data_IF_214723731632
#
_entry.id   IF_214723731632
#
_cell.length_a   1.000
_cell.length_b   1.000
_cell.length_c   1.000
_cell.angle_alpha   90.00
_cell.angle_beta   90.00
_cell.angle_gamma   90.00
#
_symmetry.space_group_name_H-M   'P 1'
#
loop_
_entity.id
_entity.type
_entity.pdbx_description
1 polymer ?
#
# COMPACT_ATOMS: atom_id res chain seq x y z
N UNK A 1 -28.09 -28.54 -26.51
CA UNK A 1 -26.34 -28.82 -26.43
C UNK A 1 -25.86 -27.85 -26.65
N UNK A 2 -26.18 -26.96 -27.83
CA UNK A 2 -25.31 -25.29 -28.12
C UNK A 2 -25.29 -24.87 -27.03
N UNK A 3 -26.63 -24.22 -26.71
CA UNK A 3 -26.71 -22.95 -25.05
C UNK A 3 -26.07 -23.26 -24.03
N UNK A 4 -26.03 -24.67 -23.82
CA UNK A 4 -24.86 -25.59 -22.82
C UNK A 4 -23.77 -24.81 -22.94
N UNK A 5 -22.64 -25.29 -23.88
CA UNK A 5 -21.43 -24.74 -24.29
C UNK A 5 -21.40 -23.27 -24.13
N UNK A 6 -22.12 -22.31 -24.43
CA UNK A 6 -21.67 -21.04 -24.49
C UNK A 6 -22.26 -20.50 -22.75
N UNK A 7 -23.16 -21.43 -22.07
CA UNK A 7 -22.88 -20.97 -21.15
C UNK A 7 -22.03 -21.39 -20.05
N UNK A 8 -21.36 -22.04 -20.29
CA UNK A 8 -20.11 -22.82 -19.89
C UNK A 8 -18.89 -21.77 -20.20
N UNK A 9 -18.72 -21.52 -21.69
CA UNK A 9 -17.75 -20.46 -21.53
C UNK A 9 -18.15 -18.87 -21.48
N UNK A 10 -19.41 -18.63 -20.47
CA UNK A 10 -19.48 -17.60 -19.74
C UNK A 10 -19.09 -17.51 -18.73
N UNK A 11 -19.37 -18.77 -17.93
CA UNK A 11 -19.42 -18.77 -16.18
C UNK A 11 -17.60 -19.00 -16.03
N UNK A 12 -16.49 -19.97 -17.55
CA UNK A 12 -15.04 -19.79 -17.09
C UNK A 12 -14.13 -18.09 -17.54
N UNK A 13 -15.12 -17.03 -17.78
CA UNK A 13 -14.83 -15.74 -17.86
C UNK A 13 -15.20 -15.07 -16.45
N UNK A 14 -15.94 -15.24 -15.73
CA UNK A 14 -15.51 -15.15 -14.33
C UNK A 14 -14.97 -15.69 -12.95
N UNK A 15 -13.82 -16.23 -13.72
CA UNK A 15 -12.26 -16.09 -12.56
C UNK A 15 -11.77 -15.45 -12.99
N UNK A 16 -12.09 -14.30 -11.87
CA UNK A 16 -10.69 -13.07 -11.94
C UNK A 16 -10.12 -13.58 -11.30
N UNK A 17 -8.51 -13.64 -12.13
CA UNK A 17 -7.14 -14.30 -11.63
C UNK A 17 -6.78 -13.10 -10.40
N UNK A 18 -7.07 -13.57 -9.46
CA UNK A 18 -6.96 -12.64 -7.90
C UNK A 18 -5.05 -13.67 -7.57
N UNK A 19 -3.70 -13.21 -7.30
CA UNK A 19 -3.19 -14.24 -7.24
C UNK A 19 -3.06 -13.71 -5.72
N UNK A 20 -4.07 -13.95 -4.53
CA UNK A 20 -3.66 -14.54 -3.44
C UNK A 20 -2.83 -15.59 -3.16
N UNK A 21 -1.63 -15.59 -2.20
CA UNK A 21 -0.82 -16.21 -1.93
C UNK A 21 -0.98 -17.07 -0.16
N UNK A 22 -1.76 -18.04 0.46
CA UNK A 22 -2.19 -18.08 1.49
C UNK A 22 -2.96 -17.27 1.84
N UNK A 23 -3.66 -16.55 1.56
CA UNK A 23 -5.05 -15.49 1.24
C UNK A 23 -6.33 -15.84 0.68
N UNK A 24 -7.39 -15.43 1.15
CA UNK A 24 -8.65 -16.43 0.72
C UNK A 24 -9.54 -14.91 0.02
N UNK A 25 -8.64 -13.78 0.84
CA UNK A 25 -9.06 -12.62 -0.25
C UNK A 25 -8.47 -11.28 0.28
N UNK A 26 -7.19 -11.60 -1.26
CA UNK A 26 -6.16 -10.81 -1.33
C UNK A 26 -6.57 -9.26 -1.72
N UNK A 27 -5.43 -8.16 -0.66
CA UNK A 27 -5.84 -7.27 -1.00
C UNK A 27 -5.02 -6.53 -2.12
N UNK A 28 -4.73 -6.76 -2.88
CA UNK A 28 -3.99 -6.37 -4.17
C UNK A 28 -3.76 -7.41 -5.69
N UNK A 29 -3.13 -7.07 -6.42
CA UNK A 29 -3.17 -7.77 -7.61
C UNK A 29 -2.24 -9.20 -6.96
N UNK A 30 -1.41 -9.13 -6.52
CA UNK A 30 -0.85 -10.33 -5.57
C UNK A 30 -0.86 -9.92 -3.78
N UNK A 31 -1.13 -10.65 -3.60
CA UNK A 31 -1.12 -10.51 -2.03
C UNK A 31 -0.51 -11.92 -1.68
N UNK A 32 0.63 -12.19 -0.42
CA UNK A 32 0.58 -12.69 0.33
C UNK A 32 1.39 -12.92 1.81
N UNK A 33 0.78 -14.10 2.06
CA UNK A 33 0.03 -14.09 4.03
C UNK A 33 1.28 -15.08 4.50
N UNK A 34 2.50 -14.80 5.52
CA UNK A 34 3.12 -15.21 6.33
C UNK A 34 3.30 -15.33 7.26
N UNK A 35 3.68 -15.89 8.52
CA UNK A 35 3.78 -15.70 9.72
C UNK A 35 5.50 -15.18 10.44
N UNK A 36 6.29 -16.20 9.04
CA UNK A 36 7.57 -16.49 9.11
C UNK A 36 8.29 -16.86 8.17
N UNK A 37 7.98 -16.88 6.84
CA UNK A 37 8.69 -16.88 5.28
C UNK A 37 8.74 -15.23 4.97
N UNK A 38 9.82 -14.79 4.37
CA UNK A 38 10.17 -13.82 2.73
C UNK A 38 9.61 -14.13 1.68
N UNK A 39 9.46 -12.80 1.14
CA UNK A 39 9.91 -12.95 -0.39
C UNK A 39 11.23 -13.25 -0.82
N UNK A 40 11.76 -14.39 -1.76
CA UNK A 40 12.70 -14.21 -2.14
C UNK A 40 12.81 -13.40 -3.83
N UNK A 41 13.30 -12.41 -3.98
CA UNK A 41 12.67 -11.62 -5.62
C UNK A 41 14.06 -12.82 -6.05
N UNK A 42 13.83 -12.34 -7.64
CA UNK A 42 15.01 -12.99 -8.16
C UNK A 42 16.10 -12.84 -8.08
N UNK A 43 17.09 -13.53 -8.30
CA UNK A 43 18.37 -13.25 -8.41
C UNK A 43 19.56 -13.19 -9.29
N UNK A 44 19.40 -11.90 -9.75
CA UNK A 44 20.57 -11.93 -10.78
C UNK A 44 21.92 -11.88 -10.35
N UNK A 45 22.94 -11.62 -11.49
CA UNK A 45 24.22 -11.74 -11.52
C UNK A 45 24.80 -10.27 -12.03
N UNK A 46 23.81 -9.76 -13.18
CA UNK A 46 23.72 -8.35 -13.46
C UNK A 46 22.68 -8.21 -13.71
N UNK A 47 22.37 -6.27 -13.76
CA UNK A 47 21.10 -5.73 -13.92
C UNK A 47 20.93 -5.45 -15.61
N UNK A 48 21.68 -6.00 -16.10
CA UNK A 48 21.47 -5.61 -17.70
C UNK A 48 21.17 -6.86 -18.21
N UNK A 49 21.45 -8.14 -17.74
CA UNK A 49 20.73 -9.31 -17.70
C UNK A 49 19.15 -9.69 -17.99
N UNK A 50 18.76 -8.61 -16.80
CA UNK A 50 16.98 -8.43 -16.50
C UNK A 50 16.42 -7.94 -17.19
N UNK A 51 15.18 -9.44 -18.16
CA UNK A 51 14.56 -9.24 -19.26
C UNK A 51 13.22 -8.92 -18.97
N UNK A 52 12.14 -8.36 -19.53
CA UNK A 52 10.86 -8.43 -20.39
C UNK A 52 10.46 -10.04 -20.56
N UNK A 53 9.18 -10.22 -20.57
CA UNK A 53 8.65 -11.20 -20.95
C UNK A 53 8.74 -11.15 -22.36
N UNK A 54 9.56 -10.67 -23.79
CA UNK A 54 9.20 -9.98 -24.62
C UNK A 54 10.90 -10.05 -25.16
N UNK A 55 11.87 -10.60 -24.38
CA UNK A 55 12.99 -10.37 -24.30
C UNK A 55 13.83 -9.22 -24.49
N UNK A 56 13.19 -8.12 -23.86
CA UNK A 56 13.76 -7.02 -24.25
C UNK A 56 13.99 -6.68 -22.73
N UNK A 57 14.24 -5.04 -22.63
CA UNK A 57 14.86 -4.83 -21.37
C UNK A 57 13.47 -4.63 -20.40
N UNK A 58 14.10 -5.33 -18.65
CA UNK A 58 13.38 -5.00 -17.58
C UNK A 58 12.63 -3.53 -17.95
N UNK A 59 11.15 -3.77 -17.59
CA UNK A 59 9.93 -2.70 -17.39
C UNK A 59 10.40 -2.19 -15.95
N UNK A 60 9.65 -0.61 -16.39
CA UNK A 60 9.42 -0.01 -14.91
C UNK A 60 9.06 -0.58 -13.79
N UNK A 61 8.70 -0.54 -12.82
CA UNK A 61 8.44 -1.04 -11.53
C UNK A 61 9.08 -2.74 -11.39
N UNK A 62 9.99 -3.00 -12.22
CA UNK A 62 10.55 -4.72 -11.99
C UNK A 62 11.54 -4.60 -10.63
N UNK A 63 11.84 -5.65 -10.00
CA UNK A 63 12.35 -5.68 -8.84
C UNK A 63 13.12 -7.18 -8.53
N UNK A 64 14.51 -6.81 -8.56
CA UNK A 64 15.34 -7.84 -8.19
C UNK A 64 16.77 -7.91 -7.29
N UNK A 65 17.15 -8.84 -6.70
CA UNK A 65 18.35 -9.19 -6.07
C UNK A 65 19.57 -9.00 -6.95
N UNK A 66 20.27 -8.50 -6.93
CA UNK A 66 21.50 -8.14 -7.35
C UNK A 66 22.35 -8.72 -6.32
N UNK A 67 23.20 -9.74 -6.75
CA UNK A 67 23.49 -10.67 -6.32
C UNK A 67 25.30 -10.56 -6.08
N UNK A 68 26.08 -9.14 -7.48
CA UNK A 68 27.24 -9.11 -7.41
C UNK A 68 27.48 -7.69 -6.12
N UNK A 69 26.51 -7.05 -5.61
CA UNK A 69 26.59 -6.32 -5.35
C UNK A 69 25.89 -6.14 -3.82
N UNK A 70 25.32 -7.46 -3.49
CA UNK A 70 23.85 -7.77 -2.48
C UNK A 70 23.10 -6.58 -2.17
N UNK A 71 22.51 -6.56 -3.28
CA UNK A 71 21.25 -5.09 -3.15
C UNK A 71 20.18 -5.34 -3.77
N UNK A 72 19.14 -5.16 -2.93
CA UNK A 72 17.81 -4.83 -3.71
C UNK A 72 17.97 -3.68 -4.79
N UNK A 73 17.19 -4.00 -5.92
CA UNK A 73 17.46 -3.23 -6.95
C UNK A 73 16.26 -3.03 -7.74
N UNK A 74 15.34 -1.81 -8.13
CA UNK A 74 14.04 -1.36 -8.15
C UNK A 74 14.65 -0.69 -9.91
N UNK A 75 13.79 -1.08 -11.35
CA UNK A 75 13.47 -0.29 -12.40
C UNK A 75 12.62 0.84 -11.73
N UNK A 76 13.17 1.75 -12.73
CA UNK A 76 12.51 3.02 -12.17
C UNK A 76 12.72 4.20 -13.46
N UNK A 77 12.22 4.62 -14.10
CA UNK A 77 12.49 5.70 -15.28
C UNK A 77 13.38 5.35 -16.18
N UNK A 78 13.58 3.97 -16.18
CA UNK A 78 14.35 3.52 -17.20
C UNK A 78 15.67 2.57 -16.45
N UNK A 79 16.26 3.57 -15.37
CA UNK A 79 16.95 3.19 -14.60
C UNK A 79 16.92 2.02 -13.71
N UNK A 80 18.38 1.43 -13.32
CA UNK A 80 18.52 0.72 -11.94
C UNK A 80 18.64 1.46 -11.03
N UNK A 81 17.65 1.25 -9.83
CA UNK A 81 18.00 2.32 -8.56
C UNK A 81 18.35 0.94 -7.61
N UNK A 82 19.26 0.76 -6.68
CA UNK A 82 19.83 -0.20 -6.16
C UNK A 82 19.65 0.45 -4.13
N UNK A 83 19.57 -0.42 -2.90
CA UNK A 83 19.06 0.58 -1.94
C UNK A 83 20.40 0.57 -1.47
N UNK A 84 20.98 1.43 -0.95
CA UNK A 84 22.08 1.50 -0.35
C UNK A 84 22.28 1.43 1.07
N UNK A 85 23.05 0.93 1.67
CA UNK A 85 23.17 0.65 3.28
C UNK A 85 24.10 2.25 3.91
N UNK A 86 23.96 2.94 2.85
CA UNK A 86 24.69 4.11 3.61
C UNK A 86 24.02 5.22 4.45
N UNK A 87 22.95 5.07 4.96
CA UNK A 87 22.08 5.42 5.80
C UNK A 87 21.59 6.77 5.43
N UNK A 88 21.68 7.02 4.16
CA UNK A 88 21.53 8.16 3.34
C UNK A 88 19.89 7.73 2.54
N UNK A 89 18.70 7.92 3.11
CA UNK A 89 17.02 7.35 2.66
C UNK A 89 16.79 9.06 2.19
N UNK A 90 17.03 9.43 1.35
CA UNK A 90 16.12 10.74 0.39
C UNK A 90 14.56 10.28 0.12
N UNK A 91 14.14 10.71 1.77
CA UNK A 91 12.26 10.48 1.43
C UNK A 91 11.88 11.98 0.53
N UNK A 92 11.99 11.93 -0.87
CA UNK A 92 11.39 12.74 -0.98
C UNK A 92 9.60 12.53 -1.21
N UNK A 93 8.82 13.46 0.14
CA UNK A 93 7.75 13.25 0.17
C UNK A 93 6.79 14.31 -0.63
N UNK A 94 6.19 13.82 -1.96
CA UNK A 94 5.66 13.88 -2.57
C UNK A 94 4.06 13.93 -1.93
N UNK A 95 3.91 14.45 -1.10
CA UNK A 95 2.22 14.63 0.05
C UNK A 95 1.64 14.22 -1.11
N UNK A 96 1.12 12.69 -0.93
CA UNK A 96 -0.11 11.96 -1.60
C UNK A 96 -1.35 12.77 -1.51
N UNK A 97 -2.04 13.96 -1.95
CA UNK A 97 -3.61 14.33 -1.80
C UNK A 97 -4.25 13.39 -1.76
N UNK A 98 -4.72 12.56 -1.05
CA UNK A 98 -6.07 11.95 -0.74
C UNK A 98 -6.98 13.20 -1.53
N UNK A 99 -7.27 12.69 -3.00
CA UNK A 99 -8.37 13.09 -3.32
C UNK A 99 -9.74 12.90 -3.02
N UNK A 100 -10.23 12.57 -1.64
CA UNK A 100 -11.44 12.16 -1.03
C UNK A 100 -11.46 13.53 0.49
N UNK A 101 -10.65 13.39 0.79
CA UNK A 101 -9.94 14.38 2.24
C UNK A 101 -11.36 15.68 2.51
N UNK A 102 -11.91 16.22 1.52
CA UNK A 102 -12.58 17.76 1.88
C UNK A 102 -13.86 17.13 1.81
N UNK A 103 -14.25 16.21 2.28
CA UNK A 103 -15.94 15.65 2.75
C UNK A 103 -15.90 15.58 3.90
N UNK A 104 -14.97 16.18 4.86
CA UNK A 104 -15.52 15.88 6.58
C UNK A 104 -15.05 17.25 7.08
N UNK A 105 -15.72 18.44 6.83
CA UNK A 105 -16.04 19.72 7.81
C UNK A 105 -17.24 19.99 7.63
N UNK A 106 -18.57 19.47 8.32
CA UNK A 106 -19.22 20.55 8.71
C UNK A 106 -19.19 21.64 9.47
N UNK A 107 -19.20 22.51 9.91
CA UNK A 107 -19.36 23.16 10.83
C UNK A 107 -20.51 22.87 12.42
N UNK A 108 -20.39 22.26 13.44
CA UNK A 108 -21.03 22.17 14.57
C UNK A 108 -21.69 23.66 14.63
N UNK A 109 -23.33 23.74 14.82
CA UNK A 109 -23.97 25.03 14.96
C UNK A 109 -23.63 25.10 16.25
N UNK A 110 -23.54 26.50 17.41
CA UNK A 110 -23.91 26.43 18.52
C UNK A 110 -25.60 26.51 19.10
N UNK A 111 -25.97 25.98 19.93
CA UNK A 111 -26.71 26.02 20.09
C UNK A 111 -26.90 26.65 21.58
N UNK A 112 -27.62 27.86 21.90
CA UNK A 112 -27.47 28.36 23.42
C UNK A 112 -28.18 27.70 24.87
N UNK A 113 -28.71 28.68 25.58
CA UNK A 113 -29.64 28.68 26.64
C UNK A 113 -29.42 28.05 27.69
N UNK A 114 -29.55 28.31 28.72
CA UNK A 114 -29.86 29.61 29.76
C UNK A 114 -29.20 29.55 31.09
N UNK A 115 -28.81 30.40 31.71
CA UNK A 115 -28.45 30.91 33.62
C UNK A 115 -30.30 29.93 34.09
N UNK A 116 -29.69 29.26 35.23
CA UNK A 116 -30.28 29.43 36.52
C UNK A 116 -29.87 29.35 37.97
N UNK A 117 -29.27 30.68 38.34
CA UNK A 117 -29.04 30.36 39.54
C UNK A 117 -30.10 29.77 40.84
N UNK A 118 -28.95 29.15 41.79
CA UNK A 118 -29.19 29.54 43.03
C UNK A 118 -27.61 29.06 44.12
N UNK A 119 -27.29 29.80 45.25
CA UNK A 119 -26.88 29.22 46.68
C UNK A 119 -26.01 28.09 46.68
N UNK A 120 -24.95 29.07 47.04
CA UNK A 120 -24.10 29.05 48.53
C UNK A 120 -23.91 27.51 49.59
N UNK A 121 -22.70 27.45 49.39
CA UNK A 121 -22.04 26.77 50.30
C UNK A 121 -20.57 26.19 50.14
N UNK A 122 -19.19 25.91 50.42
CA UNK A 122 -18.94 26.23 51.94
C UNK A 122 -17.51 26.21 52.26
N UNK A 123 -17.05 27.09 52.71
CA UNK A 123 -15.51 27.25 53.61
C UNK A 123 -14.60 25.69 52.63
N UNK A 124 -14.10 26.08 52.10
CA UNK A 124 -11.89 26.77 52.71
C UNK A 124 -10.96 26.22 51.78
N UNK A 125 -9.99 26.85 51.82
CA UNK A 125 -9.29 27.48 52.48
C UNK A 125 -8.41 28.59 52.11
N UNK A 126 -8.12 29.14 52.19
CA UNK A 126 -6.25 30.65 52.10
C UNK A 126 -6.00 30.46 53.29
N UNK A 127 -4.40 29.64 53.02
CA UNK A 127 -3.70 30.11 53.83
C UNK A 127 -1.84 29.21 53.52
N UNK A 128 -1.14 30.19 51.88
CA UNK A 128 -0.14 30.24 52.36
C UNK A 128 0.55 31.12 51.10
#
# INVERSE_FOLDING_TARGET
MKHVVYFLLFLSSIVYGQVGINTSSPQGALDITSDNLGLVLPRVTSLEDVTNNQAGLAEDGTIVYDVSRAKTCFRVANVWICIANDGTVAVTTTSLVDPNAEKSTQPKKKEDQPETRNEMAVLEKEQH
#
